data_IF_347467188767
#
_entry.id   IF_347467188767
#
_cell.length_a   1.000
_cell.length_b   1.000
_cell.length_c   1.000
_cell.angle_alpha   90.00
_cell.angle_beta   90.00
_cell.angle_gamma   90.00
#
_symmetry.space_group_name_H-M   'P 1'
#
loop_
_entity.id
_entity.type
_entity.pdbx_description
1 polymer ?
#
# COMPACT_ATOMS: atom_id res chain seq x y z
N UNK A 1 -24.98 1.22 6.77
CA UNK A 1 -24.31 0.52 7.92
C UNK A 1 -23.65 1.02 8.39
N UNK A 2 -23.32 0.65 9.78
CA UNK A 2 -22.66 1.24 11.04
C UNK A 2 -21.32 0.34 10.88
N UNK A 3 -20.20 0.59 12.17
CA UNK A 3 -19.04 -0.08 12.07
C UNK A 3 -18.91 -1.42 12.16
N UNK A 4 -20.12 -2.28 12.56
CA UNK A 4 -20.36 -3.59 13.17
C UNK A 4 -21.38 -4.38 11.81
N UNK A 5 -21.39 -3.45 10.50
CA UNK A 5 -22.12 -3.72 9.34
C UNK A 5 -23.78 -3.95 9.73
N UNK A 6 -23.80 -3.65 10.65
CA UNK A 6 -25.60 -3.33 11.07
C UNK A 6 -26.33 -2.23 10.13
N UNK A 7 -27.17 -2.60 9.74
CA UNK A 7 -28.37 -1.43 9.17
C UNK A 7 -28.72 -0.92 10.00
N UNK A 8 -29.94 0.07 10.28
CA UNK A 8 -30.86 0.59 10.56
C UNK A 8 -31.71 -0.08 11.34
N UNK A 9 -31.84 -1.56 10.97
CA UNK A 9 -32.55 -2.36 11.84
C UNK A 9 -31.69 -3.39 12.39
N UNK A 10 -31.28 -3.42 13.58
CA UNK A 10 -30.57 -3.91 14.60
C UNK A 10 -30.60 -5.29 14.27
N UNK A 11 -31.34 -6.37 13.63
CA UNK A 11 -31.23 -7.66 13.80
C UNK A 11 -31.18 -8.09 12.11
N UNK A 12 -30.69 -6.50 11.07
CA UNK A 12 -30.39 -7.01 9.28
C UNK A 12 -28.37 -6.48 9.46
N UNK A 13 -28.27 -7.18 9.05
CA UNK A 13 -26.79 -6.72 8.38
C UNK A 13 -26.69 -6.80 7.09
N UNK A 14 -25.60 -6.14 6.91
CA UNK A 14 -24.99 -5.99 5.15
C UNK A 14 -24.07 -6.04 4.57
N UNK A 15 -22.97 -7.04 3.60
CA UNK A 15 -21.77 -6.88 3.87
C UNK A 15 -21.59 -6.55 2.09
N UNK A 16 -20.33 -6.48 1.30
CA UNK A 16 -20.03 -6.55 0.09
C UNK A 16 -20.45 -5.43 -0.78
N UNK A 17 -20.86 -5.52 -2.05
CA UNK A 17 -20.96 -4.69 -2.64
C UNK A 17 -22.13 -3.87 -2.41
N UNK A 18 -23.20 -4.02 -1.99
CA UNK A 18 -24.42 -3.56 -1.33
C UNK A 18 -24.20 -2.39 -0.25
N UNK A 19 -23.11 -2.48 0.37
CA UNK A 19 -22.60 -1.18 0.94
C UNK A 19 -21.76 -0.54 0.78
N UNK A 20 -21.10 -0.08 -0.73
CA UNK A 20 -20.52 0.48 -1.38
C UNK A 20 -18.93 0.23 -1.22
N UNK A 21 -18.06 1.29 -1.14
CA UNK A 21 -16.91 0.90 -1.13
C UNK A 21 -16.33 0.51 0.27
N UNK A 22 -15.62 -0.38 0.02
CA UNK A 22 -14.77 -1.10 -0.71
C UNK A 22 -15.30 -2.30 -1.84
N UNK A 23 -15.89 -1.93 -3.01
CA UNK A 23 -16.23 -3.05 -3.89
C UNK A 23 -15.41 -4.40 -4.16
N UNK A 24 -15.00 -5.10 -3.54
CA UNK A 24 -13.92 -6.03 -3.81
C UNK A 24 -14.24 -7.52 -2.95
N UNK A 25 -13.94 -8.59 -3.66
CA UNK A 25 -14.11 -9.93 -3.08
C UNK A 25 -13.76 -10.10 -1.93
N UNK A 26 -12.42 -9.76 -1.87
CA UNK A 26 -12.18 -10.42 -0.71
C UNK A 26 -12.05 -9.06 0.54
N UNK A 27 -12.76 -8.21 0.38
CA UNK A 27 -13.55 -6.77 1.47
C UNK A 27 -14.87 -7.56 2.15
N UNK A 28 -15.57 -8.27 0.95
CA UNK A 28 -17.22 -9.03 1.61
C UNK A 28 -16.75 -10.02 2.16
N UNK A 29 -15.32 -11.15 2.36
CA UNK A 29 -15.64 -11.87 2.43
C UNK A 29 -15.06 -11.31 4.18
N UNK A 30 -14.44 -10.70 4.52
CA UNK A 30 -13.96 -10.68 5.54
C UNK A 30 -14.82 -9.47 6.42
N UNK A 31 -15.78 -8.46 5.68
CA UNK A 31 -17.11 -7.87 6.00
C UNK A 31 -18.33 -8.48 6.05
N UNK A 32 -18.32 -9.77 6.07
CA UNK A 32 -19.49 -11.05 6.58
C UNK A 32 -18.70 -11.86 7.57
N UNK A 33 -17.38 -12.23 7.47
CA UNK A 33 -17.05 -12.94 8.86
C UNK A 33 -17.09 -11.15 9.65
N UNK A 34 -16.74 -10.24 10.04
CA UNK A 34 -17.16 -9.36 10.91
C UNK A 34 -18.66 -9.17 11.60
N UNK A 35 -19.46 -9.28 10.43
CA UNK A 35 -20.44 -9.04 10.60
C UNK A 35 -21.40 -10.55 11.39
N UNK A 36 -21.04 -11.29 11.10
CA UNK A 36 -21.29 -12.94 11.67
C UNK A 36 -20.83 -12.84 13.40
N UNK A 37 -19.39 -12.40 13.56
CA UNK A 37 -18.46 -12.25 14.58
C UNK A 37 -19.89 -11.29 15.91
N UNK A 38 -19.88 -10.21 15.12
CA UNK A 38 -20.35 -9.14 16.30
C UNK A 38 -22.38 -9.53 16.31
N UNK A 39 -23.17 -10.83 15.21
CA UNK A 39 -24.44 -11.40 15.47
C UNK A 39 -24.02 -12.22 16.66
N UNK A 40 -22.47 -13.04 16.92
CA UNK A 40 -22.88 -13.51 18.09
C UNK A 40 -21.86 -13.53 19.10
N UNK A 41 -22.07 -12.31 19.03
CA UNK A 41 -21.27 -11.27 20.25
C UNK A 41 -19.93 -12.05 20.46
N UNK A 42 -18.83 -12.58 19.40
CA UNK A 42 -17.60 -12.51 19.35
C UNK A 42 -17.17 -10.57 19.28
N UNK A 43 -16.70 -10.58 19.98
CA UNK A 43 -15.55 -9.40 20.49
C UNK A 43 -14.37 -9.59 19.36
N UNK A 44 -14.74 -9.47 17.46
CA UNK A 44 -13.37 -8.94 16.65
C UNK A 44 -13.61 -7.74 16.55
N UNK A 45 -12.28 -7.49 16.62
CA UNK A 45 -12.42 -5.69 16.59
C UNK A 45 -11.96 -5.07 15.32
N UNK A 46 -11.45 -6.45 14.54
CA UNK A 46 -10.65 -5.97 13.15
C UNK A 46 -11.60 -5.48 12.03
N UNK A 47 -10.99 -4.59 11.27
CA UNK A 47 -12.43 -3.83 10.61
C UNK A 47 -11.27 -3.93 9.25
N UNK A 48 -12.07 -3.91 7.97
CA UNK A 48 -11.69 -4.18 6.67
C UNK A 48 -11.17 -2.28 6.21
N UNK A 49 -9.90 -2.28 6.21
CA UNK A 49 -8.98 -1.08 6.00
C UNK A 49 -7.44 -1.50 5.55
N UNK A 50 -7.20 -0.50 4.85
CA UNK A 50 -6.44 -0.36 3.79
C UNK A 50 -6.30 -2.10 2.77
N UNK A 51 -7.57 -2.12 1.76
CA UNK A 51 -7.94 -2.69 1.37
C UNK A 51 -6.65 -2.70 -0.19
N UNK A 52 -5.76 -3.48 -0.23
CA UNK A 52 -5.57 -3.87 -1.57
C UNK A 52 -6.23 -4.11 -3.04
N UNK A 53 -6.03 -3.00 -3.89
CA UNK A 53 -7.24 -3.25 -4.67
C UNK A 53 -6.46 -3.40 -6.20
N UNK A 54 -7.03 -4.55 -6.75
CA UNK A 54 -6.29 -5.22 -7.80
C UNK A 54 -7.24 -4.76 -8.97
N UNK A 55 -6.68 -3.93 -10.56
CA UNK A 55 -7.20 -3.73 -11.45
C UNK A 55 -6.85 -4.62 -12.83
N UNK A 56 -7.75 -5.75 -13.02
CA UNK A 56 -7.47 -6.27 -14.30
C UNK A 56 -7.48 -6.06 -15.57
N UNK A 57 -5.97 -5.05 -15.86
CA UNK A 57 -5.75 -4.47 -17.08
C UNK A 57 -4.67 -5.25 -17.52
N UNK A 58 -4.52 -4.93 -18.80
CA UNK A 58 -3.10 -5.58 -19.10
C UNK A 58 -2.16 -4.22 -19.59
N UNK A 59 -1.43 -4.12 -19.19
CA UNK A 59 -0.32 -4.82 -17.85
C UNK A 59 -1.44 -4.20 -16.94
N UNK A 60 -1.84 -4.95 -15.33
CA UNK A 60 -2.33 -5.00 -14.19
C UNK A 60 -2.21 -3.68 -13.33
N UNK A 61 -3.36 -3.44 -12.83
CA UNK A 61 -3.02 -2.12 -11.60
C UNK A 61 -3.14 -2.54 -10.24
N UNK A 62 -2.47 -2.21 -9.47
CA UNK A 62 -2.44 -2.37 -8.04
C UNK A 62 -2.50 -1.28 -6.81
N UNK A 63 -3.14 -1.30 -5.97
CA UNK A 63 -2.57 0.30 -4.98
C UNK A 63 -3.16 0.08 -3.59
N UNK A 64 -3.32 0.36 -2.55
CA UNK A 64 -3.37 0.27 -1.14
C UNK A 64 -3.00 1.44 -0.64
N UNK A 65 -3.55 1.86 0.25
CA UNK A 65 -3.20 3.25 0.92
C UNK A 65 -3.62 3.95 0.27
N UNK A 66 -3.09 5.33 1.00
CA UNK A 66 -3.52 6.72 0.08
C UNK A 66 -2.64 7.09 -1.27
N UNK A 67 -3.65 8.15 -1.72
CA UNK A 67 -2.53 8.81 -3.21
C UNK A 67 -2.24 9.90 -2.70
N UNK A 68 -1.61 10.54 -3.87
CA UNK A 68 -0.17 11.99 -3.47
C UNK A 68 -1.77 12.95 -3.80
N UNK A 69 -2.86 12.91 -4.51
CA UNK A 69 -3.84 13.92 -3.93
C UNK A 69 -4.58 14.14 -2.52
N UNK A 70 -4.93 12.80 -2.11
CA UNK A 70 -5.80 12.38 -0.74
C UNK A 70 -4.35 13.39 0.14
N UNK A 71 -2.55 12.71 -0.26
CA UNK A 71 -2.10 13.17 0.78
C UNK A 71 -1.95 14.82 0.86
N UNK A 72 -2.27 15.63 -0.62
CA UNK A 72 -1.93 16.77 -0.75
C UNK A 72 -3.10 17.52 -0.15
N UNK A 73 -4.52 17.00 -0.18
CA UNK A 73 -5.89 17.48 0.38
C UNK A 73 -6.01 17.63 1.66
N UNK A 74 -5.24 16.65 2.34
CA UNK A 74 -4.76 16.14 3.95
C UNK A 74 -3.79 16.86 4.32
N UNK A 75 -2.84 17.64 3.38
CA UNK A 75 -1.69 18.40 3.78
C UNK A 75 -0.46 17.66 4.64
N UNK A 76 -0.45 15.96 4.32
CA UNK A 76 0.51 15.43 4.65
C UNK A 76 1.87 15.71 3.66
N UNK A 77 3.20 16.09 5.23
CA UNK A 77 3.90 16.04 4.03
C UNK A 77 4.60 14.79 3.41
N UNK A 78 4.68 14.31 1.96
CA UNK A 78 5.08 13.00 1.68
C UNK A 78 5.88 13.15 1.24
N UNK A 79 6.76 12.24 0.48
CA UNK A 79 8.04 12.17 -0.29
C UNK A 79 7.63 10.58 -1.15
N UNK A 80 7.88 10.95 -2.36
CA UNK A 80 8.10 9.68 -3.74
C UNK A 80 9.05 8.51 -3.76
N UNK A 81 9.04 7.46 -3.88
CA UNK A 81 10.07 6.57 -3.85
C UNK A 81 9.62 5.76 -4.87
N UNK A 82 10.20 5.60 -6.35
CA UNK A 82 9.83 5.00 -7.46
C UNK A 82 11.12 3.86 -8.01
N UNK A 83 10.59 3.08 -8.50
CA UNK A 83 11.55 1.73 -9.05
C UNK A 83 10.64 1.07 -10.29
N UNK A 84 11.46 1.60 -11.37
CA UNK A 84 10.53 1.02 -13.25
C UNK A 84 11.17 -0.80 -13.11
N UNK A 85 10.46 -1.08 -13.91
CA UNK A 85 10.62 -2.75 -13.99
C UNK A 85 11.49 -3.25 -14.46
N UNK A 86 11.62 -2.24 -15.95
CA UNK A 86 12.96 -2.06 -16.59
C UNK A 86 13.93 -2.11 -15.82
N UNK A 87 14.28 -2.07 -14.68
CA UNK A 87 15.58 -1.40 -13.83
C UNK A 87 15.68 -2.88 -12.62
N UNK A 88 15.13 -3.66 -13.07
CA UNK A 88 14.99 -5.03 -12.30
C UNK A 88 15.16 -5.95 -13.27
N UNK A 89 16.53 -7.19 -12.62
CA UNK A 89 16.72 -8.56 -13.25
C UNK A 89 15.85 -9.26 -13.32
N UNK A 90 14.62 -9.75 -12.53
CA UNK A 90 13.80 -10.10 -13.13
C UNK A 90 12.77 -10.11 -13.69
N UNK A 91 12.71 -8.58 -14.63
CA UNK A 91 11.61 -8.03 -15.53
C UNK A 91 12.47 -8.55 -16.77
N UNK A 92 13.67 -8.35 -16.78
CA UNK A 92 14.21 -8.61 -17.98
C UNK A 92 14.24 -10.18 -18.16
N UNK A 93 13.99 -11.08 -17.02
CA UNK A 93 14.61 -12.55 -17.40
C UNK A 93 12.83 -12.69 -17.79
N UNK A 94 11.91 -12.47 -17.49
CA UNK A 94 10.62 -12.87 -17.79
C UNK A 94 9.82 -11.91 -19.04
N UNK A 95 11.08 -10.81 -19.62
CA UNK A 95 10.60 -9.60 -20.74
C UNK A 95 9.10 -8.85 -20.49
N UNK A 96 8.65 -9.01 -19.45
CA UNK A 96 7.80 -7.95 -18.66
C UNK A 96 8.57 -6.53 -18.38
N UNK A 97 9.33 -5.77 -18.99
CA UNK A 97 9.99 -4.52 -18.38
C UNK A 97 8.79 -3.62 -18.46
N UNK A 98 7.77 -3.18 -18.77
CA UNK A 98 6.51 -1.93 -18.68
C UNK A 98 6.10 -2.30 -17.58
N UNK A 99 6.29 -1.43 -16.55
CA UNK A 99 6.19 -1.23 -14.87
C UNK A 99 6.81 -0.38 -14.41
N UNK A 100 6.12 -0.29 -13.11
CA UNK A 100 6.76 0.82 -12.41
C UNK A 100 6.35 0.21 -10.54
N UNK A 101 6.64 0.46 -9.51
CA UNK A 101 6.33 0.65 -8.59
C UNK A 101 6.44 1.86 -7.63
N UNK A 102 5.40 2.34 -6.88
CA UNK A 102 5.47 3.99 -6.40
C UNK A 102 5.11 3.74 -5.13
N UNK A 103 6.33 4.35 -4.02
CA UNK A 103 5.63 4.48 -2.30
C UNK A 103 5.71 5.85 -2.45
N UNK A 104 4.74 6.02 -1.47
CA UNK A 104 4.21 7.03 -0.88
C UNK A 104 4.34 6.86 0.79
N UNK A 105 5.62 8.01 1.06
CA UNK A 105 5.94 8.08 2.57
C UNK A 105 6.40 9.45 3.12
N UNK A 106 5.96 9.41 4.61
CA UNK A 106 5.80 10.63 5.48
C UNK A 106 7.10 10.85 5.56
N UNK A 107 7.57 12.38 4.93
CA UNK A 107 8.98 13.02 5.13
C UNK A 107 9.88 12.79 6.16
N UNK A 108 8.73 12.75 7.78
CA UNK A 108 9.83 13.18 8.80
C UNK A 108 10.13 11.50 9.43
N UNK A 109 8.97 10.77 9.65
CA UNK A 109 8.65 9.48 10.21
C UNK A 109 9.01 8.53 9.55
N UNK A 110 9.01 8.13 8.05
CA UNK A 110 9.16 7.45 7.24
C UNK A 110 8.03 6.43 7.09
N UNK A 111 7.10 6.93 7.44
CA UNK A 111 5.99 5.82 7.35
C UNK A 111 5.26 5.38 6.16
N UNK A 112 5.12 4.55 5.85
CA UNK A 112 4.26 4.35 4.10
C UNK A 112 2.85 4.47 4.88
N UNK A 113 2.38 5.52 3.52
CA UNK A 113 1.30 5.87 3.94
C UNK A 113 0.55 5.25 2.28
N UNK A 114 0.58 5.19 1.39
CA UNK A 114 0.59 4.05 0.48
C UNK A 114 1.30 3.60 -1.06
N UNK A 115 0.76 2.57 -1.50
CA UNK A 115 2.24 2.00 -2.48
C UNK A 115 1.18 1.75 -4.00
N UNK A 116 1.49 2.08 -4.48
CA UNK A 116 0.91 1.69 -6.20
C UNK A 116 1.79 0.94 -6.91
N UNK A 117 1.66 -0.18 -7.63
CA UNK A 117 2.13 -1.14 -8.38
C UNK A 117 1.43 -1.11 -9.69
N UNK A 118 1.89 -0.84 -10.90
CA UNK A 118 1.62 -1.01 -12.05
C UNK A 118 2.47 -2.03 -13.12
N UNK A 119 1.58 -3.06 -13.92
CA UNK A 119 2.88 -3.93 -14.56
C UNK A 119 2.72 -5.52 -14.74
N UNK A 120 3.43 -6.37 -15.03
CA UNK A 120 2.72 -7.88 -14.82
C UNK A 120 2.77 -8.17 -12.96
N UNK A 121 2.20 -8.75 -12.98
CA UNK A 121 1.80 -9.31 -11.50
C UNK A 121 1.68 -8.44 -10.41
N UNK A 122 1.20 -7.20 -10.86
CA UNK A 122 1.09 -6.02 -9.79
C UNK A 122 0.45 -6.29 -8.69
N UNK A 123 -0.92 -7.16 -8.92
CA UNK A 123 -1.66 -7.67 -8.14
C UNK A 123 -1.11 -8.42 -6.51
N UNK A 124 -0.19 -9.39 -7.19
CA UNK A 124 0.71 -9.96 -5.94
C UNK A 124 1.72 -9.07 -5.44
N UNK A 125 2.51 -8.30 -6.26
CA UNK A 125 3.61 -7.51 -5.79
C UNK A 125 3.51 -6.68 -4.81
N UNK A 126 1.98 -5.96 -5.10
CA UNK A 126 1.25 -4.89 -3.68
C UNK A 126 1.77 -5.45 -2.32
N UNK A 127 0.90 -6.81 -2.55
CA UNK A 127 1.00 -7.19 -0.55
C UNK A 127 2.50 -7.53 0.04
N UNK A 128 3.31 -7.16 -0.71
CA UNK A 128 4.64 -7.09 -0.17
C UNK A 128 4.91 -5.94 0.61
N UNK A 129 3.87 -4.88 0.12
CA UNK A 129 4.35 -3.35 0.95
C UNK A 129 2.86 -3.45 1.76
N UNK A 130 1.70 -3.94 1.33
CA UNK A 130 0.24 -3.75 2.61
C UNK A 130 1.02 -4.77 3.63
N UNK A 131 1.89 -5.82 3.42
CA UNK A 131 1.97 -6.47 4.83
C UNK A 131 3.26 -5.58 6.08
N UNK A 132 3.86 -4.84 5.01
CA UNK A 132 4.45 -3.81 6.20
C UNK A 132 3.85 -2.20 6.24
N UNK A 133 3.18 -2.10 5.58
CA UNK A 133 2.01 -1.08 5.70
C UNK A 133 1.29 -1.34 6.90
N UNK A 134 0.68 -2.13 7.28
CA UNK A 134 -0.32 -2.59 8.26
C UNK A 134 0.57 -2.75 9.13
N UNK A 135 1.83 -2.90 9.84
CA UNK A 135 2.67 -3.28 11.09
C UNK A 135 2.26 -1.51 11.78
N UNK A 136 2.48 -1.36 13.00
CA UNK A 136 1.73 -0.96 13.85
C UNK A 136 3.45 0.14 13.94
N UNK A 137 3.55 1.33 14.07
CA UNK A 137 4.43 2.74 15.02
C UNK A 137 5.57 2.33 13.95
N UNK A 138 7.01 2.11 14.44
CA UNK A 138 8.32 2.00 13.83
C UNK A 138 8.47 1.20 12.94
N UNK A 139 7.44 -0.13 13.20
CA UNK A 139 7.65 -1.07 12.41
C UNK A 139 6.67 -0.89 10.40
N UNK A 140 5.96 0.07 10.45
CA UNK A 140 5.33 0.56 9.05
C UNK A 140 6.56 1.92 9.01
N UNK A 141 7.55 1.02 8.06
CA UNK A 141 8.41 2.31 7.47
C UNK A 141 8.75 2.13 6.42
N UNK A 142 9.40 2.49 5.26
CA UNK A 142 10.21 2.63 3.87
C UNK A 142 11.37 1.98 4.64
N UNK A 143 12.39 2.16 5.77
CA UNK A 143 13.88 1.59 5.90
C UNK A 143 13.88 0.08 5.79
N UNK A 144 12.26 -0.57 5.98
CA UNK A 144 12.51 -1.71 5.73
C UNK A 144 12.84 -2.55 4.55
N UNK A 145 12.68 -1.96 3.38
CA UNK A 145 12.48 -2.40 2.15
C UNK A 145 14.26 -2.12 1.66
N UNK A 146 14.53 -1.02 2.11
CA UNK A 146 16.30 -0.72 2.14
C UNK A 146 17.25 -1.12 2.99
N UNK A 147 16.77 -1.67 3.81
CA UNK A 147 17.53 -2.87 4.86
C UNK A 147 17.51 -4.31 4.43
N UNK A 148 16.49 -4.96 3.79
CA UNK A 148 15.90 -5.97 3.62
C UNK A 148 16.67 -6.62 2.88
N UNK A 149 17.55 -7.88 2.91
CA UNK A 149 18.16 -8.56 1.84
C UNK A 149 16.80 -9.49 1.39
N UNK A 150 16.72 -9.31 0.33
CA UNK A 150 15.46 -9.66 -0.76
C UNK A 150 15.73 -11.02 -1.44
N UNK A 151 15.51 -12.08 -2.14
CA UNK A 151 15.75 -13.23 -2.74
C UNK A 151 15.98 -12.52 -4.34
N UNK A 152 17.34 -12.96 -5.02
CA UNK A 152 17.26 -12.42 -6.20
C UNK A 152 17.41 -13.41 -6.95
N UNK A 153 16.79 -13.14 -8.39
CA UNK A 153 15.90 -11.89 -8.80
C UNK A 153 15.12 -12.61 -8.51
N UNK A 154 14.37 -11.63 -7.86
CA UNK A 154 12.80 -11.53 -7.94
C UNK A 154 12.27 -9.87 -8.23
N UNK A 155 10.75 -9.46 -8.22
CA UNK A 155 10.24 -8.33 -8.06
C UNK A 155 10.15 -7.89 -6.70
N UNK A 156 10.59 -8.57 -5.76
CA UNK A 156 10.95 -7.73 -4.48
C UNK A 156 11.96 -6.38 -4.70
N UNK A 157 13.01 -6.79 -5.69
CA UNK A 157 13.41 -6.18 -5.78
C UNK A 157 13.69 -4.20 -6.12
N UNK A 158 11.88 -4.20 -6.46
CA UNK A 158 11.51 -2.70 -7.15
C UNK A 158 11.70 -2.33 -5.54
N UNK A 159 10.82 -2.86 -5.06
CA UNK A 159 10.91 -2.44 -3.38
C UNK A 159 12.14 -2.05 -2.61
N UNK A 160 13.05 -2.25 -2.86
CA UNK A 160 14.22 -1.34 -2.54
C UNK A 160 14.47 -0.56 -3.63
N UNK A 161 14.53 -1.02 -4.31
CA UNK A 161 15.04 0.58 -5.32
C UNK A 161 14.34 1.49 -5.24
N UNK A 162 12.57 1.44 -5.36
CA UNK A 162 11.90 2.25 -4.84
C UNK A 162 12.57 3.35 -3.57
N UNK A 163 12.42 2.47 -2.56
CA UNK A 163 12.67 3.17 -1.38
C UNK A 163 14.32 3.63 -1.33
N UNK A 164 15.13 3.50 -1.88
CA UNK A 164 16.56 4.11 -1.71
C UNK A 164 16.40 5.22 -2.33
N UNK A 165 15.30 4.85 -3.67
CA UNK A 165 15.05 6.19 -4.52
C UNK A 165 14.43 7.47 -3.49
N UNK A 166 13.53 7.28 -2.98
CA UNK A 166 12.54 7.92 -2.30
C UNK A 166 13.80 8.57 -1.07
N UNK A 167 14.82 7.74 -0.22
CA UNK A 167 15.64 8.60 0.93
C UNK A 167 16.22 8.91 0.17
N UNK A 168 17.23 8.92 -0.68
CA UNK A 168 17.82 9.65 -1.42
C UNK A 168 17.79 11.05 -1.96
N UNK A 169 16.08 11.20 -2.32
CA UNK A 169 15.74 12.39 -2.28
C UNK A 169 15.81 13.53 -1.28
N UNK A 170 14.64 12.65 -0.25
CA UNK A 170 15.21 13.43 1.23
C UNK A 170 16.34 13.71 1.32
N UNK A 171 17.50 12.82 1.73
CA UNK A 171 18.94 13.05 1.33
C UNK A 171 19.58 14.35 0.98
N UNK A 172 18.93 14.14 -0.44
CA UNK A 172 19.19 15.84 -1.40
C UNK A 172 18.97 17.10 -0.86
N UNK A 173 17.59 17.05 -0.66
CA UNK A 173 17.10 18.26 -0.36
C UNK A 173 17.42 18.90 1.20
N UNK A 174 17.65 18.22 2.29
CA UNK A 174 18.21 18.44 3.75
C UNK A 174 19.79 18.65 3.61
N UNK A 175 20.57 18.36 2.71
CA UNK A 175 21.26 18.87 2.47
C UNK A 175 21.42 20.28 1.71
N UNK A 176 20.75 20.40 0.70
CA UNK A 176 20.51 21.92 0.07
C UNK A 176 19.84 23.09 0.94
N UNK A 177 19.12 22.85 2.34
CA UNK A 177 19.06 23.48 2.89
C UNK A 177 20.20 24.05 3.85
N UNK A 178 20.63 23.04 4.52
CA UNK A 178 21.86 22.76 4.81
C UNK A 178 23.48 24.45 4.48
N UNK A 179 23.11 23.70 3.31
CA UNK A 179 24.05 24.80 2.24
C UNK A 179 23.68 25.97 2.24
N UNK A 180 22.53 26.12 2.10
CA UNK A 180 22.14 27.71 2.11
C UNK A 180 22.41 28.94 3.69
N UNK A 181 22.52 27.90 4.40
CA UNK A 181 22.92 28.92 5.72
C UNK A 181 23.66 29.34 6.05
N UNK A 182 24.94 29.37 4.91
CA UNK A 182 26.45 29.94 5.17
C UNK A 182 26.64 30.58 3.65
#
# INVERSE_FOLDING_TARGET
VNKDYQTAVPHIYAAGDVIGWPALAGAAYDQGRFAASHMCGVDDQYRVEDVATGIWTIPEISFVGKNERELTEQKIPYEIGRAYFKDTARAHISGEEVGMLKILFHQETLEILGIHCFGAEAAEIIHIGQAIMNQEGEANSIKYFARTTFNYPTMAEAYRIASVNGLNRISRERRHFEGKRY
#
